data_IF_668576015853
#
_entry.id   IF_668576015853
#
_cell.length_a   1.000
_cell.length_b   1.000
_cell.length_c   1.000
_cell.angle_alpha   90.00
_cell.angle_beta   90.00
_cell.angle_gamma   90.00
#
_symmetry.space_group_name_H-M   'P 1'
#
loop_
_entity.id
_entity.type
_entity.pdbx_description
1 polymer ?
#
# COMPACT_ATOMS: atom_id res chain seq x y z
N UNK A 1 -11.88 -3.26 17.10
CA UNK A 1 -10.63 -4.63 16.72
C UNK A 1 -9.54 -3.72 16.54
N UNK A 2 -8.09 -4.59 17.03
CA UNK A 2 -6.96 -4.21 17.09
C UNK A 2 -6.33 -3.10 15.72
N UNK A 3 -7.58 -2.99 14.45
CA UNK A 3 -7.12 -2.22 13.29
C UNK A 3 -8.06 -0.49 13.86
N UNK A 4 -8.81 -0.79 14.91
CA UNK A 4 -9.56 0.58 15.36
C UNK A 4 -8.02 1.65 15.80
N UNK A 5 -7.50 0.90 16.64
CA UNK A 5 -6.17 1.37 17.51
C UNK A 5 -5.05 2.09 16.71
N UNK A 6 -4.57 1.37 15.26
CA UNK A 6 -4.23 1.78 14.04
C UNK A 6 -4.31 3.48 13.53
N UNK A 7 -5.16 4.02 13.55
CA UNK A 7 -5.32 5.20 13.30
C UNK A 7 -4.53 6.09 14.03
N UNK A 8 -5.55 5.89 15.25
CA UNK A 8 -4.49 7.11 16.39
C UNK A 8 -2.94 6.68 17.22
N UNK A 9 -2.63 5.63 16.36
CA UNK A 9 -0.78 5.56 17.02
C UNK A 9 -0.06 5.78 15.50
N UNK A 10 -0.16 5.68 14.62
CA UNK A 10 0.03 5.78 12.71
C UNK A 10 1.22 6.52 12.86
N UNK A 11 1.40 7.39 13.44
CA UNK A 11 2.45 8.24 13.66
C UNK A 11 3.80 7.71 14.64
N UNK A 12 3.70 6.87 15.55
CA UNK A 12 4.47 5.76 16.26
C UNK A 12 4.62 4.25 15.81
N UNK A 13 4.08 4.04 14.66
CA UNK A 13 4.26 2.67 14.20
C UNK A 13 5.13 2.73 12.85
N UNK A 14 6.50 2.19 12.66
CA UNK A 14 7.44 2.02 11.62
C UNK A 14 6.66 1.82 10.72
N UNK A 15 6.89 2.64 9.23
CA UNK A 15 6.52 2.23 7.66
C UNK A 15 6.44 0.88 7.60
N UNK A 16 7.24 -0.25 7.93
CA UNK A 16 7.32 -1.12 7.84
C UNK A 16 6.43 -2.33 8.38
N UNK A 17 5.85 -2.04 9.32
CA UNK A 17 5.01 -2.43 10.34
C UNK A 17 3.85 -2.29 9.60
N UNK A 18 4.03 -0.78 9.13
CA UNK A 18 2.23 -0.80 8.62
C UNK A 18 2.08 -1.42 7.51
N UNK A 19 2.93 -1.57 6.76
CA UNK A 19 2.99 -2.51 5.37
C UNK A 19 2.63 -3.38 5.89
N UNK A 20 3.35 -4.97 6.80
CA UNK A 20 2.82 -5.43 7.48
C UNK A 20 1.28 -5.79 7.77
N UNK A 21 1.03 -5.31 8.27
CA UNK A 21 -0.15 -5.32 9.22
C UNK A 21 -1.54 -4.95 8.24
N UNK A 22 -1.18 -4.07 6.67
CA UNK A 22 -1.82 -4.11 5.59
C UNK A 22 -2.21 -5.61 4.89
N UNK A 23 -1.04 -6.03 4.75
CA UNK A 23 -0.62 -7.13 4.06
C UNK A 23 -1.23 -8.04 4.76
N UNK A 24 -1.35 -8.44 5.81
CA UNK A 24 -2.05 -9.42 7.33
C UNK A 24 -3.27 -9.22 6.96
N UNK A 25 -4.02 -8.20 6.92
CA UNK A 25 -5.03 -8.15 6.83
C UNK A 25 -5.73 -8.36 5.50
N UNK A 26 -4.87 -8.28 4.35
CA UNK A 26 -5.28 -8.87 3.13
C UNK A 26 -5.48 -10.37 3.01
N UNK A 27 -4.30 -11.03 3.47
CA UNK A 27 -4.09 -12.61 3.83
C UNK A 27 -5.78 -12.85 4.87
N UNK A 28 -6.12 -12.38 5.62
CA UNK A 28 -7.08 -12.52 6.30
C UNK A 28 -8.37 -12.36 5.22
N UNK A 29 -8.34 -11.30 4.70
CA UNK A 29 -9.58 -11.37 3.46
C UNK A 29 -10.50 -10.16 4.56
N UNK A 30 -10.08 -9.27 5.40
CA UNK A 30 -10.47 -8.44 6.11
C UNK A 30 -10.34 -7.15 6.17
N UNK A 31 -11.15 -6.46 5.50
CA UNK A 31 -11.03 -5.00 4.97
C UNK A 31 -11.85 -4.58 5.88
N UNK A 32 -10.81 -3.70 6.88
CA UNK A 32 -10.90 -2.29 7.18
C UNK A 32 -10.37 -0.99 6.85
N UNK A 33 -11.79 -0.31 6.82
CA UNK A 33 -11.99 1.01 5.94
C UNK A 33 -10.76 2.17 6.94
N UNK A 34 -10.79 2.05 7.61
CA UNK A 34 -10.43 3.39 8.50
C UNK A 34 -8.66 2.80 8.73
N UNK A 35 -8.65 1.81 9.32
CA UNK A 35 -6.85 1.74 8.84
C UNK A 35 -6.35 2.03 7.76
N UNK A 36 -6.98 1.42 6.46
CA UNK A 36 -6.71 1.58 5.50
C UNK A 36 -6.46 3.07 5.15
N UNK A 37 -7.61 3.62 5.13
CA UNK A 37 -7.83 5.09 5.02
C UNK A 37 -6.59 5.99 5.82
N UNK A 38 -6.67 5.37 7.25
CA UNK A 38 -5.11 5.89 7.64
C UNK A 38 -3.90 5.73 6.88
N UNK A 39 -3.23 4.85 6.71
CA UNK A 39 -2.04 4.37 5.89
C UNK A 39 -2.25 4.62 4.51
N UNK A 40 -2.99 4.67 3.75
CA UNK A 40 -2.89 5.38 2.46
C UNK A 40 -2.93 7.32 2.53
N UNK A 41 -2.90 7.64 3.70
CA UNK A 41 -2.54 8.99 4.52
C UNK A 41 -1.46 9.55 4.80
N UNK A 42 -1.39 8.61 5.44
CA UNK A 42 0.34 8.58 5.90
C UNK A 42 1.39 8.58 5.32
N UNK A 43 1.51 7.01 4.69
CA UNK A 43 2.70 6.80 3.47
C UNK A 43 3.09 7.19 2.45
N UNK A 44 1.75 8.33 1.34
CA UNK A 44 2.59 8.91 0.56
C UNK A 44 3.27 9.97 0.90
N UNK A 45 3.71 10.43 1.98
CA UNK A 45 4.98 11.46 2.43
C UNK A 45 6.03 10.23 2.75
N UNK A 46 6.16 9.18 2.96
CA UNK A 46 7.04 8.36 3.87
C UNK A 46 7.88 7.23 2.51
N UNK A 47 7.21 7.18 0.85
CA UNK A 47 7.16 6.49 0.10
C UNK A 47 8.81 6.02 -0.06
N UNK A 48 9.72 7.30 0.12
CA UNK A 48 11.31 7.04 -0.25
C UNK A 48 12.02 6.28 1.31
N UNK A 49 11.31 6.10 1.83
CA UNK A 49 11.60 5.60 3.11
C UNK A 49 11.14 3.89 2.83
N UNK A 50 10.12 3.69 1.61
CA UNK A 50 10.09 1.94 1.80
C UNK A 50 11.24 1.50 1.14
N UNK A 51 10.91 0.09 1.13
CA UNK A 51 11.82 -0.43 -0.11
C UNK A 51 10.92 -0.98 -0.87
N UNK A 52 11.17 -1.45 -2.35
CA UNK A 52 10.33 -1.66 -3.75
C UNK A 52 9.58 -3.17 -3.14
N UNK A 53 9.53 -4.07 -2.28
CA UNK A 53 8.85 -4.66 -1.77
C UNK A 53 7.47 -4.43 -1.17
N UNK A 54 7.96 -3.65 -0.35
CA UNK A 54 7.00 -2.80 0.61
C UNK A 54 5.77 -2.33 -0.44
N UNK A 55 6.53 -1.52 -1.18
CA UNK A 55 5.71 -0.68 -1.69
C UNK A 55 4.86 -1.62 -2.51
N UNK A 56 5.33 -2.57 -3.28
CA UNK A 56 4.63 -3.36 -3.97
C UNK A 56 3.32 -4.09 -3.36
N UNK A 57 3.88 -5.18 -1.86
CA UNK A 57 2.72 -5.58 -1.18
C UNK A 57 2.33 -4.80 -0.77
N UNK A 58 2.10 -3.40 -0.67
CA UNK A 58 0.94 -2.45 -0.15
C UNK A 58 -0.02 -2.40 -0.96
N UNK A 59 0.57 -2.15 -2.43
CA UNK A 59 -0.26 -1.67 -3.69
C UNK A 59 -1.43 -3.74 -4.04
N UNK A 60 -0.76 -4.84 -3.56
CA UNK A 60 -1.18 -6.15 -3.66
C UNK A 60 -2.33 -6.02 -2.88
N UNK A 61 -1.80 -5.77 -1.28
CA UNK A 61 -2.97 -6.03 -0.30
C UNK A 61 -4.00 -5.08 -0.54
N UNK A 62 -3.61 -3.89 -0.90
CA UNK A 62 -5.00 -2.63 -1.42
C UNK A 62 -5.37 -3.62 -2.62
N UNK A 63 -5.23 -4.05 -3.46
CA UNK A 63 -6.02 -5.18 -4.42
C UNK A 63 -6.79 -6.04 -4.32
N UNK A 64 -6.29 -6.58 -3.50
CA UNK A 64 -6.77 -7.89 -2.41
C UNK A 64 -8.35 -7.76 -2.16
N UNK A 65 -7.96 -6.47 -1.09
CA UNK A 65 -8.91 -6.20 0.07
C UNK A 65 -9.62 -5.17 -0.76
N UNK A 66 -9.67 -5.10 -2.45
CA UNK A 66 -10.42 -4.56 -3.14
C UNK A 66 -10.67 -2.43 -2.69
N UNK A 67 -9.83 -2.45 -2.14
CA UNK A 67 -9.64 -0.82 -1.71
C UNK A 67 -9.30 0.15 -2.41
N UNK A 68 -9.64 0.76 -2.45
CA UNK A 68 -9.21 2.14 -4.00
C UNK A 68 -9.19 3.41 -3.37
N UNK A 69 -7.76 4.06 -2.95
CA UNK A 69 -7.66 5.56 -2.76
C UNK A 69 -6.70 5.86 -3.69
N UNK A 70 -7.76 7.22 -4.31
CA UNK A 70 -7.22 7.53 -5.50
C UNK A 70 -5.77 8.47 -5.43
N UNK A 71 -5.69 9.03 -4.15
CA UNK A 71 -4.49 10.06 -4.10
C UNK A 71 -3.01 9.09 -3.78
N UNK A 72 -3.88 7.76 -2.76
CA UNK A 72 -2.15 7.13 -2.52
C UNK A 72 -2.11 6.14 -3.73
N UNK A 73 -2.91 5.53 -4.80
CA UNK A 73 -2.78 4.96 -5.87
C UNK A 73 -1.83 5.86 -7.16
N UNK A 74 -1.85 7.41 -7.12
CA UNK A 74 -1.48 8.31 -8.02
C UNK A 74 0.17 8.55 -7.17
N UNK A 75 0.21 8.43 -5.85
CA UNK A 75 1.40 9.14 -5.54
C UNK A 75 2.59 7.77 -5.40
N UNK A 76 1.68 6.38 -5.66
CA UNK A 76 2.60 5.03 -5.69
C UNK A 76 2.82 5.53 -7.55
N UNK A 77 1.69 5.63 -8.63
CA UNK A 77 2.00 5.54 -9.87
C UNK A 77 3.29 6.51 -10.00
N UNK A 78 3.04 8.00 -9.98
CA UNK A 78 4.32 8.62 -10.13
C UNK A 78 5.83 8.27 -9.03
N UNK A 79 5.44 7.32 -8.37
CA UNK A 79 6.74 6.93 -7.07
C UNK A 79 7.88 6.10 -7.74
N UNK A 80 7.01 4.66 -8.27
CA UNK A 80 7.52 3.89 -8.39
C UNK A 80 8.17 3.75 -9.55
N UNK A 81 8.03 4.68 -10.74
CA UNK A 81 8.45 4.36 -11.84
C UNK A 81 10.06 5.04 -11.71
N UNK A 82 10.06 6.25 -10.99
CA UNK A 82 11.58 6.41 -10.51
C UNK A 82 12.71 5.63 -10.10
N UNK A 83 12.31 4.44 -9.21
CA UNK A 83 13.00 3.44 -8.59
C UNK A 83 12.75 2.26 -9.48
N UNK A 84 12.27 1.68 -10.35
CA UNK A 84 12.34 0.93 -11.20
C UNK A 84 13.27 -0.50 -11.09
N UNK A 85 14.37 0.23 -11.17
CA UNK A 85 16.09 -0.36 -10.97
C UNK A 85 16.00 -1.54 -9.37
N UNK A 86 15.13 -1.48 -8.38
CA UNK A 86 15.12 -1.48 -6.91
C UNK A 86 14.05 -2.75 -7.28
N UNK A 87 13.11 -2.67 -8.01
CA UNK A 87 12.09 -3.83 -8.06
C UNK A 87 12.47 -5.02 -8.65
N UNK A 88 12.29 -6.37 -8.28
CA UNK A 88 12.41 -7.38 -8.91
C UNK A 88 11.39 -7.65 -9.65
N UNK A 89 11.12 -8.93 -10.66
CA UNK A 89 10.37 -9.70 -10.90
C UNK A 89 9.13 -9.47 -10.23
N UNK A 90 8.94 -10.22 -9.20
CA UNK A 90 7.63 -10.74 -8.51
C UNK A 90 7.14 -9.22 -8.01
N UNK A 91 7.87 -8.33 -7.65
CA UNK A 91 7.73 -7.08 -7.35
C UNK A 91 7.02 -6.23 -8.19
N UNK A 92 7.17 -6.42 -9.45
CA UNK A 92 6.81 -5.82 -11.02
C UNK A 92 5.55 -6.20 -11.32
N UNK A 93 5.22 -7.69 -11.02
CA UNK A 93 4.19 -8.65 -11.06
C UNK A 93 3.40 -8.19 -10.32
N UNK A 94 3.21 -8.09 -9.15
CA UNK A 94 2.32 -7.79 -7.97
C UNK A 94 2.29 -6.38 -7.85
N UNK A 95 2.78 -5.25 -8.98
CA UNK A 95 2.69 -3.78 -9.18
C UNK A 95 1.39 -3.60 -10.15
N UNK A 96 1.75 -4.54 -11.25
CA UNK A 96 0.84 -4.33 -12.34
C UNK A 96 -0.34 -5.62 -12.22
N UNK A 97 -0.34 -5.89 -11.13
CA UNK A 97 -1.90 -7.19 -10.88
C UNK A 97 -2.57 -6.24 -10.41
N UNK A 98 -1.80 -5.49 -9.35
CA UNK A 98 -2.83 -4.37 -8.44
C UNK A 98 -3.13 -3.42 -8.69
N UNK A 99 -2.45 -2.83 -9.76
CA UNK A 99 -3.17 -1.25 -10.52
C UNK A 99 -3.88 -1.96 -11.81
N UNK A 100 -3.99 -3.04 -12.22
CA UNK A 100 -4.90 -3.07 -13.25
C UNK A 100 -6.32 -3.96 -12.41
N UNK A 101 -5.89 -4.24 -10.96
CA UNK A 101 -7.33 -5.54 -10.55
C UNK A 101 -8.04 -4.24 -10.01
N UNK A 102 -7.44 -2.79 -9.39
CA UNK A 102 -7.99 -1.48 -8.93
C UNK A 102 -8.34 -0.91 -10.03
N UNK A 103 -8.42 -0.84 -10.96
CA UNK A 103 -8.89 -0.54 -12.56
C UNK A 103 -8.00 1.41 -12.28
N UNK A 104 -7.15 1.57 -11.78
CA UNK A 104 -6.47 2.49 -11.87
C UNK A 104 -6.18 3.37 -13.40
N UNK A 105 -6.79 4.10 -13.44
CA UNK A 105 -6.08 4.99 -14.78
C UNK A 105 -5.47 6.22 -14.21
N UNK A 106 -4.00 5.89 -14.38
CA UNK A 106 -2.95 7.37 -13.70
C UNK A 106 -3.40 8.02 -15.35
N UNK A 107 -3.69 9.29 -15.60
CA UNK A 107 -3.16 10.04 -16.60
C UNK A 107 -1.79 11.16 -16.60
#
# INVERSE_FOLDING_TARGET
AVGDEIPSRIESIGNQELVNIVYAFSRLGHRHENLLRAVCRHLPAKLDELKAQELANTLFAMSILQFRHRGFLDAMCDHIPKRLREFNQQNLENVVYAVGQLRHKHE
#
